data_IF_191547971249
#
_entry.id   IF_191547971249
#
_cell.length_a   1.000
_cell.length_b   1.000
_cell.length_c   1.000
_cell.angle_alpha   90.00
_cell.angle_beta   90.00
_cell.angle_gamma   90.00
#
_symmetry.space_group_name_H-M   'P 1'
#
loop_
_entity.id
_entity.type
_entity.pdbx_description
1 polymer ?
#
# COMPACT_ATOMS: atom_id res chain seq x y z
N UNK A 1 -1.57 63.38 -8.35
CA UNK A 1 -1.06 62.22 -8.87
C UNK A 1 0.42 61.36 -7.66
N UNK A 2 -0.86 60.04 -7.42
CA UNK A 2 -0.36 59.20 -6.87
C UNK A 2 0.81 58.28 -7.98
N UNK A 3 2.10 58.05 -7.35
CA UNK A 3 3.12 56.92 -8.70
C UNK A 3 2.93 55.76 -8.42
N UNK A 4 2.28 55.12 -8.96
CA UNK A 4 1.37 53.95 -8.81
C UNK A 4 2.38 53.26 -9.47
N UNK A 5 3.74 53.04 -8.83
CA UNK A 5 4.96 52.45 -9.42
C UNK A 5 5.25 50.81 -8.78
N UNK A 6 4.35 49.79 -9.75
CA UNK A 6 4.57 48.52 -9.45
C UNK A 6 5.89 47.81 -9.09
N UNK A 7 5.51 46.88 -8.37
CA UNK A 7 6.61 46.50 -7.27
C UNK A 7 6.42 45.01 -7.77
N UNK A 8 7.64 45.00 -9.01
CA UNK A 8 7.58 43.74 -9.97
C UNK A 8 8.10 42.57 -8.31
N UNK A 9 9.45 42.71 -7.62
CA UNK A 9 9.20 41.49 -6.83
C UNK A 9 8.28 41.34 -6.14
N UNK A 10 7.35 42.00 -5.56
CA UNK A 10 5.98 41.61 -5.00
C UNK A 10 5.09 40.87 -5.42
N UNK A 11 5.33 41.14 -6.86
CA UNK A 11 4.29 40.67 -7.64
C UNK A 11 4.50 39.48 -7.95
N UNK A 12 5.88 39.12 -8.36
CA UNK A 12 6.78 38.20 -8.69
C UNK A 12 6.51 37.17 -7.11
N UNK A 13 6.20 37.26 -6.20
CA UNK A 13 6.22 36.38 -4.99
C UNK A 13 4.74 36.17 -4.72
N UNK A 14 3.60 36.86 -4.96
CA UNK A 14 2.27 36.83 -5.39
C UNK A 14 1.91 35.63 -6.23
N UNK A 15 2.72 36.06 -7.26
CA UNK A 15 1.99 34.66 -8.31
C UNK A 15 2.61 33.62 -7.97
N UNK A 16 4.00 33.27 -7.60
CA UNK A 16 4.59 32.29 -7.11
C UNK A 16 3.86 31.56 -6.08
N UNK A 17 3.33 32.01 -4.85
CA UNK A 17 2.78 31.84 -3.99
C UNK A 17 0.99 31.19 -4.61
N UNK A 18 0.53 31.70 -5.64
CA UNK A 18 -0.52 31.11 -5.64
C UNK A 18 -0.52 30.14 -6.86
N UNK A 19 0.71 30.38 -7.57
CA UNK A 19 1.23 28.86 -8.41
C UNK A 19 1.32 27.91 -7.02
N UNK A 20 2.38 27.57 -6.61
CA UNK A 20 2.54 26.65 -5.22
C UNK A 20 0.84 26.24 -4.82
N UNK A 21 0.58 27.44 -4.27
CA UNK A 21 -1.07 26.80 -4.09
C UNK A 21 -2.07 26.52 -4.90
N UNK A 22 -1.59 26.21 -6.26
CA UNK A 22 -2.61 25.46 -7.04
C UNK A 22 -2.35 24.20 -7.26
N UNK A 23 -0.44 24.03 -7.61
CA UNK A 23 0.21 23.10 -7.83
C UNK A 23 -0.68 22.13 -6.71
N UNK A 24 -0.30 23.01 -5.21
CA UNK A 24 -0.96 21.48 -4.11
C UNK A 24 -2.11 21.09 -4.23
N UNK A 25 -3.16 21.98 -4.09
CA UNK A 25 -4.09 22.20 -4.01
C UNK A 25 -4.75 20.58 -5.62
N UNK A 26 -4.44 21.02 -6.82
CA UNK A 26 -4.20 19.86 -7.93
C UNK A 26 -3.79 18.62 -7.86
N UNK A 27 -2.68 18.75 -7.08
CA UNK A 27 -2.14 17.56 -6.33
C UNK A 27 -3.19 16.56 -5.72
N UNK A 28 -3.48 17.22 -3.95
CA UNK A 28 -4.33 16.43 -2.89
C UNK A 28 -5.83 16.37 -3.87
N UNK A 29 -5.89 17.19 -4.86
CA UNK A 29 -7.48 16.58 -6.06
C UNK A 29 -6.98 15.29 -6.39
N UNK A 30 -6.13 15.50 -7.20
CA UNK A 30 -5.48 14.29 -7.95
C UNK A 30 -5.30 12.76 -7.18
N UNK A 31 -4.65 13.37 -5.64
CA UNK A 31 -4.82 12.10 -4.93
C UNK A 31 -5.91 11.67 -4.38
N UNK A 32 -6.63 12.28 -4.30
CA UNK A 32 -8.38 11.72 -3.45
C UNK A 32 -9.33 11.65 -4.43
N UNK A 33 -8.71 11.96 -5.85
CA UNK A 33 -9.65 10.94 -7.06
C UNK A 33 -9.39 9.49 -7.17
N UNK A 34 -7.53 9.77 -7.37
CA UNK A 34 -6.94 8.13 -6.95
C UNK A 34 -7.16 7.38 -6.06
N UNK A 35 -7.47 7.71 -4.99
CA UNK A 35 -8.06 7.11 -3.89
C UNK A 35 -9.19 6.50 -3.71
N UNK A 36 -10.36 7.24 -4.23
CA UNK A 36 -11.53 6.95 -4.31
C UNK A 36 -11.39 5.90 -5.08
N UNK A 37 -10.97 5.92 -6.60
CA UNK A 37 -10.54 5.41 -7.49
C UNK A 37 -10.41 3.46 -7.14
N UNK A 38 -9.27 3.67 -6.36
CA UNK A 38 -8.59 2.58 -5.53
C UNK A 38 -9.92 1.74 -4.83
N UNK A 39 -10.52 2.53 -3.99
CA UNK A 39 -11.39 2.57 -3.39
C UNK A 39 -12.90 1.44 -4.05
N UNK A 40 -13.19 2.66 -5.05
CA UNK A 40 -14.37 1.85 -5.65
C UNK A 40 -13.66 0.24 -6.34
N UNK A 41 -12.70 0.49 -6.98
CA UNK A 41 -12.29 -0.94 -7.58
C UNK A 41 -11.86 -1.89 -6.50
N UNK A 42 -11.10 -1.72 -5.59
CA UNK A 42 -10.89 -3.08 -5.01
C UNK A 42 -11.63 -3.17 -3.80
N UNK A 43 -12.79 -2.94 -3.82
CA UNK A 43 -13.98 -2.43 -2.95
C UNK A 43 -14.17 -3.86 -2.19
N UNK A 44 -13.68 -5.20 -2.28
CA UNK A 44 -13.22 -6.42 -1.94
C UNK A 44 -12.53 -6.42 -0.71
N UNK A 45 -11.95 -5.48 -0.14
CA UNK A 45 -10.80 -5.15 0.73
C UNK A 45 -11.08 -3.93 1.31
N UNK A 46 -12.62 -3.35 1.38
CA UNK A 46 -13.52 -1.97 2.37
C UNK A 46 -13.12 -2.57 3.61
N UNK A 47 -13.38 -3.81 4.30
CA UNK A 47 -13.43 -4.16 4.95
C UNK A 47 -11.81 -3.98 5.70
N UNK A 48 -10.78 -4.40 5.25
CA UNK A 48 -9.35 -4.39 4.89
C UNK A 48 -9.31 -2.90 5.63
N UNK A 49 -9.48 -1.75 5.12
CA UNK A 49 -9.24 -0.50 4.57
C UNK A 49 -9.81 0.52 6.08
N UNK A 50 -11.49 -0.15 6.20
CA UNK A 50 -12.36 0.78 7.63
C UNK A 50 -11.49 0.16 8.64
N UNK A 51 -11.06 -1.10 8.65
CA UNK A 51 -9.99 -2.23 9.96
C UNK A 51 -8.23 -0.81 10.04
N UNK A 52 -7.98 -0.88 9.26
CA UNK A 52 -7.21 0.19 9.46
C UNK A 52 -7.31 1.82 9.71
N UNK A 53 -8.52 2.16 9.12
CA UNK A 53 -8.80 3.68 9.57
C UNK A 53 -9.13 3.60 10.92
N UNK A 54 -9.70 2.67 11.72
CA UNK A 54 -10.16 2.25 12.78
C UNK A 54 -8.83 2.40 14.06
N UNK A 55 -7.92 1.79 13.49
CA UNK A 55 -7.22 2.01 14.11
C UNK A 55 -5.92 3.01 13.79
N UNK A 56 -5.84 4.23 12.66
CA UNK A 56 -5.62 5.44 12.60
C UNK A 56 -6.46 6.49 12.93
N UNK A 57 -7.54 6.53 13.98
CA UNK A 57 -8.47 7.15 13.96
C UNK A 57 -7.65 7.85 15.41
N UNK A 58 -8.47 8.92 15.66
CA UNK A 58 -7.51 9.92 17.30
C UNK A 58 -8.07 8.82 18.54
N UNK A 59 -7.37 9.04 19.59
CA UNK A 59 -7.98 8.53 20.57
C UNK A 59 -8.48 9.85 21.62
N UNK A 60 -8.58 11.00 21.11
CA UNK A 60 -8.99 11.89 21.84
C UNK A 60 -10.32 12.42 22.25
N UNK A 61 -10.94 11.76 21.62
CA UNK A 61 -12.52 11.30 22.09
C UNK A 61 -13.15 9.97 22.40
N UNK A 62 -12.11 8.91 22.55
CA UNK A 62 -12.40 8.12 23.41
C UNK A 62 -12.07 7.80 24.93
N UNK A 63 -13.58 7.52 25.47
CA UNK A 63 -13.77 7.92 27.22
C UNK A 63 -12.82 6.72 28.11
N UNK A 64 -12.11 6.30 27.69
CA UNK A 64 -10.59 5.47 28.17
C UNK A 64 -9.28 5.95 28.15
N UNK A 65 -9.13 6.87 27.04
CA UNK A 65 -7.65 7.42 26.68
C UNK A 65 -6.82 7.79 28.10
N UNK A 66 -7.45 8.31 28.89
CA UNK A 66 -6.64 8.47 30.43
C UNK A 66 -6.13 7.28 30.77
N UNK A 67 -6.69 6.12 30.33
CA UNK A 67 -5.78 4.50 30.99
C UNK A 67 -4.94 4.85 29.79
N UNK A 68 -5.17 4.95 28.28
CA UNK A 68 -3.98 4.55 27.59
C UNK A 68 -2.59 5.71 27.97
N UNK A 69 -3.03 6.94 28.25
CA UNK A 69 -1.80 8.09 28.71
C UNK A 69 -0.97 7.24 30.22
N UNK A 70 -1.79 6.21 31.33
CA UNK A 70 -1.46 6.54 32.09
C UNK A 70 -0.25 4.94 32.02
N UNK A 71 -0.41 4.66 31.00
CA UNK A 71 0.73 3.70 30.14
C UNK A 71 1.82 4.27 29.12
N UNK A 72 1.69 5.11 28.48
CA UNK A 72 2.30 5.55 27.39
C UNK A 72 3.01 6.59 28.35
N UNK A 73 2.09 7.74 28.89
CA UNK A 73 3.17 8.82 29.48
C UNK A 73 4.72 8.34 30.47
N UNK A 74 4.31 7.76 31.47
CA UNK A 74 5.21 6.66 32.04
C UNK A 74 6.38 6.35 31.00
N UNK A 75 5.46 5.52 29.68
CA UNK A 75 6.51 4.66 29.05
C UNK A 75 7.49 5.94 28.00
N UNK A 76 6.91 6.96 27.33
CA UNK A 76 7.61 7.78 26.65
C UNK A 76 8.69 8.55 27.70
N UNK A 77 8.40 8.76 28.93
CA UNK A 77 9.72 9.58 29.62
C UNK A 77 10.71 8.36 30.44
N UNK A 78 10.54 7.10 30.70
CA UNK A 78 11.33 6.19 30.72
C UNK A 78 12.33 5.51 29.30
N UNK A 79 12.15 6.15 28.13
CA UNK A 79 12.41 5.98 26.65
C UNK A 79 13.19 7.36 26.55
N UNK A 80 12.95 8.18 27.53
CA UNK A 80 13.62 9.90 27.04
C UNK A 80 12.98 10.42 25.26
N UNK A 81 11.99 10.30 25.10
CA UNK A 81 11.11 10.54 23.97
C UNK A 81 10.19 11.21 23.94
N UNK A 82 10.23 12.12 23.25
CA UNK A 82 9.11 13.65 23.29
C UNK A 82 9.22 13.92 22.26
N UNK A 83 8.81 13.15 21.51
CA UNK A 83 8.05 13.00 20.02
C UNK A 83 6.63 13.12 20.19
N UNK A 84 6.18 13.83 19.97
CA UNK A 84 3.99 13.72 19.92
C UNK A 84 4.19 12.92 18.92
N UNK A 85 4.46 12.63 17.68
CA UNK A 85 3.90 11.48 17.16
C UNK A 85 3.82 10.03 17.80
N UNK A 86 5.01 9.97 18.21
CA UNK A 86 5.22 8.81 18.31
C UNK A 86 4.62 8.61 19.90
N UNK A 87 4.27 9.46 21.03
CA UNK A 87 3.58 9.11 21.78
C UNK A 87 1.83 8.92 21.32
N UNK A 88 1.44 9.72 20.15
CA UNK A 88 -0.16 9.73 19.65
C UNK A 88 0.29 7.58 18.86
N UNK A 89 1.51 7.51 18.51
CA UNK A 89 1.15 6.22 17.92
C UNK A 89 1.49 5.11 18.84
N UNK A 90 1.91 5.35 20.21
CA UNK A 90 1.57 4.38 21.56
C UNK A 90 -0.27 4.54 22.05
N UNK A 91 -0.54 5.40 21.87
CA UNK A 91 -1.97 5.41 22.72
C UNK A 91 -2.65 4.91 21.48
N UNK A 92 -2.23 4.87 20.20
CA UNK A 92 -3.74 4.15 19.10
C UNK A 92 -3.17 3.08 18.98
N UNK A 93 -1.80 2.09 19.48
CA UNK A 93 -1.36 0.54 19.27
C UNK A 93 -1.92 0.27 20.90
N UNK A 94 -2.05 1.09 22.10
CA UNK A 94 -2.55 0.37 23.37
C UNK A 94 -3.89 0.22 23.25
N UNK A 95 -4.89 1.16 22.66
CA UNK A 95 -6.45 1.07 22.21
C UNK A 95 -6.66 -0.12 21.28
N UNK A 96 -5.73 -0.42 20.07
CA UNK A 96 -5.90 -1.43 19.08
C UNK A 96 -5.63 -2.66 20.09
N UNK A 97 -4.60 -2.66 21.07
CA UNK A 97 -4.57 -3.97 21.32
C UNK A 97 -5.70 -4.25 22.71
N UNK A 98 -6.68 -3.27 22.62
CA UNK A 98 -7.87 -3.65 23.61
C UNK A 98 -7.81 -3.94 24.95
N UNK A 99 -6.62 -3.34 25.67
CA UNK A 99 -6.25 -3.99 27.28
C UNK A 99 -7.19 -3.06 27.89
N UNK A 100 -7.46 -1.95 28.01
CA UNK A 100 -7.54 -0.57 28.46
C UNK A 100 -8.79 -0.58 27.90
N UNK A 101 -9.70 -0.50 27.20
CA UNK A 101 -10.53 -0.35 26.90
C UNK A 101 -11.58 -1.56 26.99
N UNK A 102 -12.88 -0.51 27.43
CA UNK A 102 -13.97 -0.83 27.81
C UNK A 102 -14.53 -2.46 27.86
N UNK A 103 -14.62 -3.33 28.63
CA UNK A 103 -14.96 -4.89 28.64
C UNK A 103 -14.13 -5.57 27.91
N UNK A 104 -12.64 -5.57 28.06
CA UNK A 104 -11.04 -5.88 27.86
C UNK A 104 -11.45 -6.33 26.39
N UNK A 105 -11.74 -5.45 25.18
CA UNK A 105 -12.23 -5.94 24.07
C UNK A 105 -10.88 -6.70 23.23
N UNK A 106 -10.11 -7.17 23.30
CA UNK A 106 -9.31 -8.37 23.16
C UNK A 106 -9.94 -9.65 23.13
N UNK A 107 -10.51 -9.80 24.17
CA UNK A 107 -11.10 -11.09 24.46
C UNK A 107 -12.60 -11.40 23.33
N UNK A 108 -12.78 -10.36 22.56
CA UNK A 108 -13.50 -10.13 20.75
C UNK A 108 -12.68 -10.30 20.10
N UNK A 109 -11.45 -10.56 19.72
CA UNK A 109 -10.35 -10.62 18.58
C UNK A 109 -10.24 -11.72 17.54
N UNK A 110 -10.75 -11.86 16.26
CA UNK A 110 -10.92 -12.95 16.01
C UNK A 110 -9.00 -12.79 15.01
N UNK A 111 -8.81 -14.26 14.56
CA UNK A 111 -7.49 -14.36 13.53
C UNK A 111 -7.62 -12.88 12.71
N UNK A 112 -8.21 -12.74 11.52
CA UNK A 112 -8.48 -11.65 11.17
C UNK A 112 -8.12 -10.49 11.25
N UNK A 113 -8.52 -9.88 12.84
CA UNK A 113 -8.14 -8.70 13.31
C UNK A 113 -6.81 -8.41 13.91
N UNK A 114 -5.98 -10.08 14.52
CA UNK A 114 -4.80 -9.81 15.16
C UNK A 114 -3.87 -9.63 13.42
N UNK A 115 -3.79 -10.27 12.33
CA UNK A 115 -3.62 -10.09 10.97
C UNK A 115 -3.44 -8.74 10.68
N UNK A 116 -4.62 -8.16 10.77
CA UNK A 116 -4.74 -6.78 10.11
C UNK A 116 -3.94 -6.21 11.26
N UNK A 117 -4.03 -6.22 12.54
CA UNK A 117 -3.18 -5.07 13.83
C UNK A 117 -1.85 -5.54 13.15
N UNK A 118 -1.19 -6.74 13.45
CA UNK A 118 0.06 -7.21 12.79
C UNK A 118 0.51 -6.29 11.54
N UNK A 119 0.13 -6.36 10.62
CA UNK A 119 0.12 -5.64 9.53
C UNK A 119 0.11 -4.18 9.54
N UNK A 120 -0.98 -3.39 10.43
CA UNK A 120 -0.83 -2.37 10.65
C UNK A 120 0.36 -1.63 11.63
N UNK A 121 0.72 -2.70 12.48
CA UNK A 121 1.96 -2.22 13.30
C UNK A 121 2.91 -2.27 12.41
N UNK A 122 3.41 -3.40 11.54
CA UNK A 122 4.48 -3.23 10.69
C UNK A 122 4.59 -2.17 9.45
N UNK A 123 3.29 -1.68 9.06
CA UNK A 123 3.50 -0.33 8.33
C UNK A 123 3.83 0.80 8.88
N UNK A 124 3.46 1.02 10.06
CA UNK A 124 3.36 1.86 11.06
C UNK A 124 5.41 2.39 11.76
N UNK A 125 5.48 0.91 11.57
CA UNK A 125 6.95 0.73 11.67
C UNK A 125 7.77 1.78 10.57
N UNK A 126 7.65 1.82 9.71
CA UNK A 126 8.15 3.18 8.25
C UNK A 126 7.92 4.12 8.43
N UNK A 127 6.60 4.70 9.45
CA UNK A 127 5.92 6.24 9.43
C UNK A 127 6.70 6.86 10.73
N UNK A 128 6.72 5.92 11.80
CA UNK A 128 7.17 6.40 13.24
C UNK A 128 8.76 6.20 13.36
N UNK A 129 9.55 7.27 14.11
CA UNK A 129 11.11 7.42 14.69
C UNK A 129 11.03 6.56 16.05
N UNK A 130 12.28 5.23 15.66
CA UNK A 130 12.37 4.30 16.62
C UNK A 130 11.43 3.64 17.02
N UNK A 131 10.06 3.31 16.84
CA UNK A 131 8.82 2.90 17.11
C UNK A 131 8.85 1.23 17.79
N UNK A 132 9.87 0.49 17.69
CA UNK A 132 10.49 -0.82 18.11
C UNK A 132 10.24 -0.69 19.27
N UNK A 133 10.57 0.00 20.53
CA UNK A 133 11.13 -0.19 21.64
C UNK A 133 9.45 0.72 22.24
N UNK A 134 8.83 1.02 21.50
CA UNK A 134 7.03 1.74 21.73
C UNK A 134 5.89 -0.15 21.90
N UNK A 135 6.52 -0.53 20.22
CA UNK A 135 5.88 -2.22 19.84
C UNK A 135 6.27 -3.06 21.42
N UNK A 136 7.30 -2.97 21.28
CA UNK A 136 7.61 -4.54 22.10
C UNK A 136 7.19 -3.92 23.54
N UNK A 137 6.95 -2.45 24.24
CA UNK A 137 6.42 -2.41 25.58
C UNK A 137 4.83 -2.39 25.79
N UNK A 138 4.42 -2.21 24.17
CA UNK A 138 3.06 -2.34 24.10
C UNK A 138 2.52 -3.90 24.28
N UNK A 139 3.03 -4.51 23.71
CA UNK A 139 2.82 -5.65 23.22
C UNK A 139 3.00 -6.90 24.44
N UNK A 140 4.39 -6.33 25.17
CA UNK A 140 4.75 -7.12 26.41
C UNK A 140 3.58 -6.84 27.39
N UNK A 141 3.26 -5.64 27.51
CA UNK A 141 1.97 -4.63 28.58
C UNK A 141 0.78 -5.88 27.95
N UNK A 142 0.34 -5.95 27.32
CA UNK A 142 -0.65 -6.67 26.68
C UNK A 142 -0.45 -8.34 27.24
N UNK A 143 0.79 -8.78 26.34
CA UNK A 143 0.78 -10.34 26.70
C UNK A 143 1.11 -10.96 28.08
N UNK A 144 1.36 -10.00 28.99
CA UNK A 144 1.41 -10.12 30.52
C UNK A 144 0.07 -9.93 30.93
N UNK A 145 -0.62 -8.92 30.74
CA UNK A 145 -1.82 -9.09 31.49
C UNK A 145 -2.77 -10.23 30.78
N UNK A 146 -2.70 -10.49 29.95
CA UNK A 146 -3.45 -11.50 28.99
C UNK A 146 -2.95 -13.18 30.22
N UNK A 147 -2.47 -13.48 30.16
CA UNK A 147 -1.24 -14.31 31.24
C UNK A 147 -1.81 -14.55 32.32
N UNK A 148 -1.73 -13.21 33.38
CA UNK A 148 -2.24 -13.09 34.83
C UNK A 148 -3.67 -13.44 34.53
N UNK A 149 -4.37 -12.95 33.80
CA UNK A 149 -6.08 -13.25 33.71
C UNK A 149 -6.36 -15.13 33.70
N UNK A 150 -4.86 -15.55 33.10
CA UNK A 150 -5.49 -17.22 33.16
C UNK A 150 -5.71 -17.18 31.11
N UNK A 151 -5.40 -16.48 30.28
CA UNK A 151 -5.71 -16.64 29.27
C UNK A 151 -4.71 -16.96 28.06
N UNK A 152 -4.89 -17.40 26.97
CA UNK A 152 -3.97 -17.53 25.92
C UNK A 152 -3.73 -15.93 25.04
N UNK A 153 -2.44 -15.67 25.28
CA UNK A 153 -2.20 -14.58 24.16
C UNK A 153 -3.31 -14.88 22.92
N UNK A 154 -4.56 -13.96 22.68
CA UNK A 154 -4.72 -14.01 21.44
C UNK A 154 -4.26 -13.03 20.35
N UNK A 155 -3.78 -11.85 20.71
CA UNK A 155 -2.77 -10.98 19.11
C UNK A 155 -1.73 -11.09 19.69
N UNK A 156 -0.90 -12.11 19.60
CA UNK A 156 0.77 -11.98 19.53
C UNK A 156 1.23 -11.46 18.77
N UNK A 157 2.71 -10.53 18.98
CA UNK A 157 3.20 -9.72 17.77
C UNK A 157 4.31 -10.90 16.90
N UNK A 158 4.10 -10.26 15.70
CA UNK A 158 4.90 -10.84 14.90
C UNK A 158 5.87 -9.77 14.48
N UNK A 159 7.10 -10.15 14.91
CA UNK A 159 8.07 -9.31 13.87
C UNK A 159 8.10 -9.58 12.45
N UNK A 160 7.79 -8.91 11.87
CA UNK A 160 7.99 -9.32 10.23
C UNK A 160 9.53 -9.55 9.59
N UNK A 161 9.90 -8.32 9.85
CA UNK A 161 11.36 -7.92 9.42
C UNK A 161 12.27 -9.22 9.72
N UNK A 162 12.07 -10.12 11.12
CA UNK A 162 12.54 -10.78 11.71
C UNK A 162 12.50 -12.12 10.77
N UNK A 163 11.29 -12.44 11.24
CA UNK A 163 10.96 -13.43 10.90
C UNK A 163 10.62 -13.60 9.08
N UNK A 164 10.52 -13.02 8.33
CA UNK A 164 10.14 -13.20 7.14
C UNK A 164 11.25 -12.82 5.97
N UNK A 165 11.61 -13.77 5.14
CA UNK A 165 12.60 -13.06 4.19
C UNK A 165 12.10 -12.05 3.25
N UNK A 166 10.80 -11.59 2.81
CA UNK A 166 9.67 -11.05 2.23
C UNK A 166 9.07 -10.55 3.07
N UNK A 167 9.25 -9.66 4.21
CA UNK A 167 7.70 -9.54 5.08
C UNK A 167 6.55 -9.05 3.96
N UNK A 168 6.93 -7.80 3.25
CA UNK A 168 5.61 -7.26 2.70
C UNK A 168 4.92 -8.20 1.66
N UNK A 169 5.25 -9.13 0.85
CA UNK A 169 4.98 -9.99 0.38
C UNK A 169 4.23 -10.92 0.89
N UNK A 170 5.01 -11.92 2.23
CA UNK A 170 4.10 -11.86 2.65
C UNK A 170 2.76 -11.51 3.96
N UNK A 171 2.96 -10.01 4.03
CA UNK A 171 1.57 -9.46 4.09
C UNK A 171 0.71 -9.68 2.80
N UNK A 172 0.89 -9.47 1.96
CA UNK A 172 -0.12 -9.32 0.84
C UNK A 172 -0.49 -11.16 1.02
N UNK A 173 -0.38 -11.96 0.92
CA UNK A 173 -1.14 -12.94 1.02
C UNK A 173 -1.62 -13.07 2.60
N UNK A 174 -1.55 -13.18 3.76
CA UNK A 174 -1.75 -12.78 4.56
C UNK A 174 -3.17 -12.23 4.47
N UNK A 175 -3.28 -10.70 3.69
CA UNK A 175 -4.28 -10.29 3.56
C UNK A 175 -5.28 -11.02 3.18
N UNK A 176 -5.12 -11.87 1.79
CA UNK A 176 -6.17 -12.46 1.12
C UNK A 176 -6.25 -13.86 1.99
N UNK A 177 -5.63 -14.89 2.81
CA UNK A 177 -5.60 -15.54 3.77
C UNK A 177 -6.94 -15.34 4.58
N UNK A 178 -7.07 -13.60 5.33
CA UNK A 178 -7.81 -13.86 6.23
C UNK A 178 -9.33 -12.78 5.45
N UNK A 179 -9.35 -12.69 3.86
CA UNK A 179 -10.30 -12.00 3.69
C UNK A 179 -10.75 -12.90 2.12
N UNK A 180 -10.43 -14.12 2.65
CA UNK A 180 -10.69 -15.43 1.55
C UNK A 180 -12.12 -15.45 1.49
N UNK A 181 -13.15 -15.51 2.55
CA UNK A 181 -14.40 -15.54 2.23
C UNK A 181 -14.96 -14.07 1.34
N UNK A 182 -14.50 -13.29 1.56
CA UNK A 182 -15.03 -11.64 1.16
C UNK A 182 -14.50 -11.74 -0.35
N UNK A 183 -13.21 -12.46 -0.88
CA UNK A 183 -12.93 -12.61 -2.04
C UNK A 183 -13.67 -13.83 -2.88
N UNK A 184 -14.24 -14.31 -2.20
CA UNK A 184 -15.18 -16.06 -2.60
C UNK A 184 -16.46 -14.73 -2.88
N UNK A 185 -17.08 -14.07 -2.51
CA UNK A 185 -18.48 -13.68 -2.29
C UNK A 185 -18.36 -11.93 -2.96
N UNK A 186 -17.26 -11.51 -3.47
CA UNK A 186 -16.87 -10.87 -4.21
C UNK A 186 -16.97 -11.46 -5.50
N UNK A 187 -16.24 -12.75 -6.00
CA UNK A 187 -16.51 -13.06 -7.47
C UNK A 187 -17.89 -13.45 -7.68
N UNK A 188 -18.92 -14.32 -6.63
CA UNK A 188 -19.82 -14.26 -6.93
C UNK A 188 -21.41 -12.77 -6.82
N UNK A 189 -20.98 -11.89 -6.01
CA UNK A 189 -22.08 -10.92 -6.48
C UNK A 189 -21.95 -10.00 -8.19
N UNK A 190 -20.34 -10.11 -8.20
CA UNK A 190 -20.21 -9.71 -9.98
C UNK A 190 -20.47 -11.15 -10.71
N UNK A 191 -21.49 -10.97 -11.42
CA UNK A 191 -22.23 -11.80 -12.36
C UNK A 191 -21.53 -11.06 -14.27
N UNK A 192 -20.67 -10.61 -13.80
CA UNK A 192 -19.55 -10.15 -15.26
C UNK A 192 -18.53 -11.07 -15.18
N UNK A 193 -18.02 -11.50 -16.06
CA UNK A 193 -17.13 -12.33 -16.12
C UNK A 193 -15.95 -11.50 -15.71
N UNK A 194 -15.52 -10.14 -15.60
CA UNK A 194 -14.57 -9.18 -15.85
C UNK A 194 -14.16 -8.13 -14.51
N UNK A 195 -14.14 -8.76 -13.09
CA UNK A 195 -13.49 -8.23 -11.80
C UNK A 195 -12.31 -7.98 -12.14
N UNK A 196 -11.55 -7.68 -13.23
CA UNK A 196 -10.17 -7.10 -13.41
C UNK A 196 -9.42 -6.68 -12.54
N UNK A 197 -9.54 -5.85 -11.49
CA UNK A 197 -9.13 -5.12 -9.85
C UNK A 197 -9.14 -6.65 -8.99
N UNK A 198 -10.11 -7.43 -8.76
CA UNK A 198 -9.85 -9.20 -7.91
C UNK A 198 -8.99 -9.70 -8.42
N UNK A 199 -9.51 -10.58 -10.08
CA UNK A 199 -8.31 -11.00 -10.59
C UNK A 199 -7.05 -10.65 -10.59
N UNK A 200 -6.75 -9.53 -10.81
CA UNK A 200 -5.16 -8.85 -11.01
C UNK A 200 -4.78 -9.39 -9.58
N UNK A 201 -5.41 -8.89 -8.69
CA UNK A 201 -4.85 -9.37 -6.88
C UNK A 201 -5.00 -10.52 -6.67
N UNK A 202 -5.66 -11.67 -7.03
CA UNK A 202 -5.68 -13.25 -6.98
C UNK A 202 -4.10 -13.40 -7.74
N UNK A 203 -3.97 -12.88 -9.27
CA UNK A 203 -2.67 -12.93 -9.68
C UNK A 203 -1.58 -12.75 -8.99
N UNK A 204 -1.29 -11.31 -8.83
CA UNK A 204 -0.46 -11.31 -8.11
C UNK A 204 0.05 -11.89 -6.57
N UNK A 205 -0.94 -12.59 -5.87
CA UNK A 205 -0.76 -13.62 -5.09
C UNK A 205 -0.26 -13.99 -5.06
N UNK A 206 -1.05 -15.20 -6.55
CA UNK A 206 0.14 -16.29 -7.13
C UNK A 206 1.65 -16.07 -7.96
N UNK A 207 1.34 -14.95 -7.65
CA UNK A 207 3.09 -14.49 -8.96
C UNK A 207 3.77 -15.02 -7.93
N UNK A 208 3.43 -13.84 -6.56
CA UNK A 208 4.40 -13.66 -5.44
C UNK A 208 4.67 -15.29 -4.20
N UNK A 209 3.39 -16.03 -4.23
CA UNK A 209 3.86 -17.41 -3.81
C UNK A 209 4.39 -18.40 -5.02
N UNK A 210 4.29 -18.24 -6.34
CA UNK A 210 5.28 -18.93 -6.99
C UNK A 210 6.80 -18.30 -7.20
N UNK A 211 7.06 -17.32 -7.58
CA UNK A 211 8.73 -17.32 -6.96
C UNK A 211 9.14 -17.03 -5.81
N UNK A 212 8.54 -17.01 -4.44
CA UNK A 212 9.29 -16.50 -3.14
C UNK A 212 9.05 -18.38 -2.77
N UNK A 213 8.20 -19.54 -3.22
CA UNK A 213 7.98 -21.03 -3.12
C UNK A 213 9.48 -21.62 -3.81
N UNK A 214 9.56 -20.80 -5.27
CA UNK A 214 11.02 -21.39 -5.71
C UNK A 214 12.47 -20.78 -5.33
N UNK A 215 12.10 -19.48 -4.78
CA UNK A 215 13.39 -18.83 -4.40
C UNK A 215 14.08 -19.49 -3.05
N UNK A 216 13.03 -19.48 -1.93
CA UNK A 216 12.90 -19.30 -0.48
C UNK A 216 12.84 -20.93 -0.06
N UNK A 217 12.45 -21.80 -0.71
CA UNK A 217 11.59 -23.29 -0.21
C UNK A 217 12.42 -24.26 -1.15
N UNK A 218 12.50 -24.26 -2.50
CA UNK A 218 12.40 -25.50 -3.60
C UNK A 218 14.23 -26.02 -3.11
N UNK A 219 15.05 -25.22 -2.32
CA UNK A 219 16.65 -25.38 -2.53
C UNK A 219 16.68 -25.04 -1.41
N UNK A 220 16.04 -24.74 0.03
CA UNK A 220 16.59 -24.60 1.09
C UNK A 220 17.46 -25.04 2.28
N UNK A 221 18.17 -24.98 2.65
CA UNK A 221 19.04 -25.64 3.77
C UNK A 221 18.11 -25.96 5.26
N UNK A 222 18.14 -26.79 5.33
CA UNK A 222 17.36 -27.00 7.22
C UNK A 222 17.43 -26.01 8.21
N UNK A 223 18.59 -25.54 7.87
CA UNK A 223 19.09 -24.06 9.37
C UNK A 223 19.08 -22.84 9.46
N UNK A 224 18.09 -22.47 8.26
CA UNK A 224 17.69 -20.97 8.16
C UNK A 224 16.35 -20.95 8.80
N UNK A 225 16.30 -20.25 10.04
CA UNK A 225 14.97 -20.43 10.68
C UNK A 225 13.78 -19.39 9.78
N UNK A 226 14.76 -18.22 9.34
CA UNK A 226 13.73 -17.68 8.52
C UNK A 226 13.12 -17.92 7.85
N UNK A 227 14.12 -18.57 6.65
CA UNK A 227 13.81 -19.41 5.28
C UNK A 227 12.32 -20.76 5.96
N UNK A 228 12.43 -21.57 6.77
CA UNK A 228 11.50 -22.30 7.71
C UNK A 228 10.25 -21.75 8.12
N UNK A 229 10.11 -20.31 8.13
CA UNK A 229 8.75 -19.48 8.80
C UNK A 229 8.35 -19.22 7.43
N UNK A 230 9.23 -18.20 6.50
CA UNK A 230 8.49 -18.05 5.04
C UNK A 230 8.27 -18.94 4.17
N UNK A 231 8.38 -20.13 4.36
CA UNK A 231 8.31 -21.64 4.01
C UNK A 231 6.84 -21.80 4.46
N UNK A 232 6.88 -21.89 5.66
CA UNK A 232 5.57 -22.36 6.91
C UNK A 232 4.34 -21.26 6.34
N UNK A 233 4.77 -19.89 6.47
CA UNK A 233 3.27 -18.90 5.38
C UNK A 233 3.12 -19.39 3.95
N UNK A 234 4.67 -19.86 2.96
CA UNK A 234 3.89 -20.24 1.83
C UNK A 234 2.83 -21.07 1.66
N UNK A 235 3.11 -22.09 2.69
CA UNK A 235 2.41 -23.31 2.83
C UNK A 235 1.17 -23.31 3.13
N UNK A 236 1.17 -22.32 4.06
CA UNK A 236 -0.32 -21.70 4.54
C UNK A 236 -1.11 -21.11 3.50
N UNK A 237 -0.78 -20.33 3.34
CA UNK A 237 -1.04 -19.98 1.80
C UNK A 237 -1.23 -20.69 0.65
N UNK A 238 -0.83 -21.24 0.38
CA UNK A 238 -1.15 -22.62 -0.71
C UNK A 238 -2.70 -23.29 -0.04
N UNK A 239 -2.50 -23.94 0.75
CA UNK A 239 -3.33 -24.89 1.27
C UNK A 239 -4.99 -24.07 1.30
N UNK A 240 -4.76 -22.74 2.31
CA UNK A 240 -5.82 -22.26 2.19
C UNK A 240 -6.31 -21.55 0.60
N UNK A 241 -5.18 -21.28 -0.12
CA UNK A 241 -5.78 -20.92 -1.48
C UNK A 241 -6.34 -22.38 -2.46
N UNK A 242 -5.41 -23.30 -1.75
CA UNK A 242 -6.54 -24.98 -2.35
C UNK A 242 -8.00 -24.94 -1.93
N UNK A 243 -7.96 -24.78 -0.98
CA UNK A 243 -9.57 -24.79 0.17
C UNK A 243 -10.07 -24.22 -1.11
N UNK A 244 -9.73 -22.92 -1.27
CA UNK A 244 -10.49 -21.23 -2.09
C UNK A 244 -11.11 -22.05 -3.78
N UNK A 245 -10.11 -22.66 -4.52
CA UNK A 245 -10.54 -23.07 -5.83
C UNK A 245 -11.29 -24.17 -5.70
N UNK A 246 -11.60 -25.15 -4.34
CA UNK A 246 -12.86 -26.13 -4.42
C UNK A 246 -14.11 -25.15 -3.89
N UNK A 247 -14.01 -24.47 -3.54
CA UNK A 247 -15.25 -23.98 -3.61
C UNK A 247 -16.31 -23.87 -4.70
N UNK A 248 -17.09 -24.24 -4.88
CA UNK A 248 -18.32 -24.66 -5.74
C UNK A 248 -18.42 -23.29 -6.66
N UNK A 249 -18.31 -21.98 -5.80
CA UNK A 249 -18.24 -20.75 -6.08
C UNK A 249 -17.60 -20.32 -7.41
N UNK A 250 -16.37 -20.64 -6.76
CA UNK A 250 -15.02 -20.52 -7.56
C UNK A 250 -14.49 -21.19 -8.92
N UNK A 251 -15.44 -22.30 -9.07
CA UNK A 251 -15.14 -23.49 -10.45
C UNK A 251 -15.59 -22.79 -11.44
N UNK A 252 -16.55 -21.95 -11.43
CA UNK A 252 -16.64 -21.39 -12.56
C UNK A 252 -15.81 -20.38 -13.32
N UNK A 253 -15.14 -19.50 -12.45
CA UNK A 253 -14.34 -18.09 -12.46
C UNK A 253 -12.76 -18.62 -13.56
N UNK A 254 -12.31 -17.65 -14.39
CA UNK A 254 -10.89 -17.99 -14.70
C UNK A 254 -9.62 -17.95 -14.32
N UNK A 255 -9.42 -18.58 -13.14
CA UNK A 255 -9.14 -18.46 -11.97
C UNK A 255 -7.14 -19.40 -12.05
N UNK A 256 -6.31 -19.12 -11.62
CA UNK A 256 -5.25 -19.88 -12.05
C UNK A 256 -4.88 -20.91 -10.83
N UNK A 257 -4.64 -22.08 -10.97
CA UNK A 257 -3.45 -22.97 -9.72
C UNK A 257 -2.26 -22.26 -9.74
N UNK A 258 -2.05 -22.79 -8.52
CA UNK A 258 -0.75 -22.93 -8.05
C UNK A 258 0.26 -23.68 -9.00
N UNK A 259 -0.89 -24.77 -9.47
CA UNK A 259 0.30 -26.09 -10.04
C UNK A 259 -0.11 -25.85 -11.86
N UNK A 260 -0.83 -24.88 -12.08
CA UNK A 260 -0.66 -24.30 -13.87
C UNK A 260 0.37 -24.22 -14.44
N UNK A 261 0.83 -24.44 -15.37
CA UNK A 261 2.05 -24.58 -16.23
C UNK A 261 1.74 -22.95 -16.47
N UNK A 262 3.05 -22.49 -16.96
CA UNK A 262 2.94 -21.02 -17.01
C UNK A 262 2.30 -20.17 -18.29
N UNK A 263 1.94 -21.27 -19.26
CA UNK A 263 1.14 -20.46 -20.01
C UNK A 263 -0.20 -20.41 -20.14
N UNK A 264 -0.77 -21.31 -19.16
CA UNK A 264 -2.57 -21.28 -18.95
C UNK A 264 -2.22 -20.13 -17.24
N UNK A 265 -1.01 -19.93 -16.59
CA UNK A 265 -1.21 -18.52 -16.07
C UNK A 265 -1.12 -17.71 -16.62
N UNK A 266 -0.60 -17.19 -17.88
CA UNK A 266 -0.19 -16.04 -18.54
C UNK A 266 -2.02 -16.09 -19.13
N UNK A 267 -2.61 -17.09 -19.78
CA UNK A 267 -3.84 -16.77 -20.61
C UNK A 267 -4.97 -16.06 -18.94
N UNK A 268 -4.33 -16.54 -18.07
CA UNK A 268 -5.35 -16.46 -16.63
C UNK A 268 -5.74 -15.14 -15.99
N UNK A 269 -3.99 -14.45 -16.66
CA UNK A 269 -3.30 -13.37 -15.91
C UNK A 269 -2.75 -12.40 -16.21
N UNK A 270 -2.69 -12.31 -17.86
CA UNK A 270 -1.52 -11.63 -18.35
C UNK A 270 -2.36 -11.17 -20.19
N UNK A 271 -3.04 -12.24 -20.62
CA UNK A 271 -3.35 -11.59 -22.16
C UNK A 271 -4.63 -11.05 -22.15
N UNK A 272 -5.35 -9.97 -21.57
CA UNK A 272 -6.50 -9.38 -21.53
C UNK A 272 -5.89 -7.90 -20.74
N UNK A 273 -4.94 -7.44 -20.49
CA UNK A 273 -3.94 -6.53 -20.34
C UNK A 273 -3.60 -5.43 -21.80
N UNK A 274 -3.53 -5.90 -22.89
CA UNK A 274 -3.16 -6.01 -24.54
C UNK A 274 -4.49 -5.55 -25.60
N UNK A 275 -5.60 -5.43 -24.92
CA UNK A 275 -7.26 -4.90 -26.26
C UNK A 275 -6.94 -3.72 -25.65
N UNK A 276 -6.14 -2.81 -26.32
CA UNK A 276 -6.48 -1.52 -26.17
C UNK A 276 -7.14 -1.11 -27.66
N UNK A 277 -8.64 -0.89 -27.65
CA UNK A 277 -9.00 -1.03 -28.96
C UNK A 277 -8.15 -0.24 -30.34
N UNK A 278 -8.63 -1.40 -31.30
CA UNK A 278 -8.08 -0.53 -32.28
C UNK A 278 -8.47 0.22 -33.22
N UNK A 279 -9.40 0.76 -32.92
CA UNK A 279 -10.17 1.81 -33.04
C UNK A 279 -10.18 3.36 -32.90
N UNK A 280 -8.70 3.84 -31.91
CA UNK A 280 -7.97 4.63 -31.80
C UNK A 280 -7.90 5.37 -32.94
N UNK A 281 -8.64 6.64 -32.96
CA UNK A 281 -8.69 7.42 -34.80
C UNK A 281 -7.46 8.46 -34.80
N UNK A 282 -6.83 7.20 -36.25
CA UNK A 282 -5.67 7.83 -36.59
C UNK A 282 -5.82 9.36 -36.95
N UNK A 283 -4.88 10.18 -36.47
CA UNK A 283 -5.14 12.13 -37.04
C UNK A 283 -4.94 12.19 -38.30
N UNK A 284 -5.07 11.74 -39.25
CA UNK A 284 -5.25 11.54 -40.64
C UNK A 284 -6.48 10.96 -41.49
N UNK A 285 -7.45 11.68 -41.29
CA UNK A 285 -8.61 11.92 -42.46
C UNK A 285 -9.57 13.43 -41.95
N UNK A 286 -8.96 14.27 -42.45
CA UNK A 286 -9.68 15.88 -42.62
C UNK A 286 -9.35 15.95 -43.99
N UNK A 287 -10.47 16.42 -44.80
CA UNK A 287 -9.92 17.13 -45.54
C UNK A 287 -9.12 18.21 -46.25
N UNK A 288 -8.86 18.48 -46.74
CA UNK A 288 -8.17 19.78 -46.83
C UNK A 288 -9.02 20.88 -47.35
N UNK A 289 -8.82 22.16 -46.38
CA UNK A 289 -9.72 23.43 -46.58
C UNK A 289 -8.73 23.95 -46.88
N UNK A 290 -8.60 25.25 -47.84
CA UNK A 290 -8.09 25.94 -48.41
C UNK A 290 -7.43 26.84 -47.65
N UNK A 291 -6.39 27.28 -47.46
CA UNK A 291 -5.80 28.78 -46.72
C UNK A 291 -6.48 30.26 -47.65
N UNK A 292 -7.38 30.69 -47.13
CA UNK A 292 -7.04 32.12 -47.65
C UNK A 292 -6.12 33.29 -47.70
N UNK A 293 -5.71 34.11 -48.40
CA UNK A 293 -4.34 34.57 -48.88
C UNK A 293 -4.38 35.78 -47.86
N UNK A 294 -3.26 36.21 -46.91
CA UNK A 294 -3.05 37.17 -46.31
C UNK A 294 -1.30 37.43 -46.43
N UNK A 295 -0.44 38.68 -47.00
CA UNK A 295 0.80 38.80 -47.44
C UNK A 295 1.75 39.13 -45.84
N UNK A 296 3.14 39.46 -46.32
CA UNK A 296 4.57 39.36 -45.27
C UNK A 296 4.58 38.27 -44.39
N UNK A 297 5.82 37.42 -44.45
CA UNK A 297 7.11 37.56 -44.48
C UNK A 297 7.74 38.47 -43.49
N UNK A 298 9.02 37.81 -42.95
CA UNK A 298 9.56 38.12 -41.37
C UNK A 298 11.16 37.23 -41.11
N UNK A 299 11.52 36.85 -42.10
CA UNK A 299 12.74 36.26 -42.03
C UNK A 299 13.13 34.51 -41.11
N UNK A 300 14.21 34.24 -41.69
CA UNK A 300 14.80 33.16 -41.10
C UNK A 300 15.77 33.04 -40.37
N UNK A 301 15.82 32.22 -39.68
CA UNK A 301 17.78 32.35 -39.06
C UNK A 301 18.12 31.31 -39.45
N UNK A 302 18.74 30.01 -39.72
CA UNK A 302 20.03 29.14 -39.50
C UNK A 302 20.91 29.24 -38.70
N UNK A 303 21.52 28.06 -38.18
CA UNK A 303 22.65 27.42 -38.25
C UNK A 303 22.39 25.79 -37.24
N UNK A 304 22.97 24.78 -37.96
CA UNK A 304 23.81 24.14 -38.45
C UNK A 304 25.28 24.44 -37.16
N UNK A 305 24.74 22.74 -37.06
CA UNK A 305 26.05 21.74 -37.12
C UNK A 305 27.61 21.79 -37.18
N UNK A 306 28.44 21.33 -36.63
CA UNK A 306 28.93 19.71 -35.75
C UNK A 306 29.46 19.83 -34.41
N UNK A 307 30.12 18.37 -34.19
CA UNK A 307 30.41 17.14 -34.95
C UNK A 307 30.94 16.48 -33.20
N UNK A 308 31.00 15.23 -33.38
CA UNK A 308 31.31 13.94 -32.14
C UNK A 308 32.86 13.61 -32.10
N UNK A 309 32.82 12.80 -30.71
CA UNK A 309 34.11 11.72 -31.03
C UNK A 309 33.53 10.84 -29.32
N UNK A 310 33.37 9.69 -29.35
CA UNK A 310 34.12 9.23 -28.55
C UNK A 310 34.52 8.95 -26.55
N UNK A 311 34.25 8.46 -26.03
CA UNK A 311 33.69 7.18 -25.25
C UNK A 311 33.89 6.67 -23.94
N UNK A 312 33.57 6.49 -22.98
CA UNK A 312 33.22 4.55 -22.81
C UNK A 312 31.84 5.13 -22.12
N UNK A 313 31.10 3.17 -21.81
CA UNK A 313 29.53 3.25 -21.06
C UNK A 313 29.73 3.30 -19.49
N UNK A 314 28.76 2.99 -18.95
CA UNK A 314 28.44 3.70 -17.49
C UNK A 314 28.09 3.41 -16.37
N UNK A 315 28.60 3.58 -15.79
CA UNK A 315 28.10 2.91 -13.95
C UNK A 315 27.41 3.81 -13.07
N UNK A 316 25.79 3.24 -13.28
CA UNK A 316 24.95 4.19 -13.00
C UNK A 316 24.44 4.18 -11.60
N UNK A 317 24.88 4.92 -10.33
CA UNK A 317 24.85 4.68 -8.97
C UNK A 317 23.86 6.30 -8.89
N UNK A 318 21.96 6.10 -9.05
CA UNK A 318 21.38 6.67 -8.96
C UNK A 318 20.48 6.43 -7.40
N UNK A 319 20.77 7.85 -6.42
CA UNK A 319 20.62 8.13 -5.12
C UNK A 319 19.34 8.60 -5.41
N UNK A 320 18.74 7.42 -4.70
CA UNK A 320 17.46 7.79 -5.36
C UNK A 320 16.59 9.04 -4.26
N UNK A 321 16.97 9.95 -3.93
CA UNK A 321 16.46 11.13 -3.32
C UNK A 321 14.84 11.20 -2.72
N UNK A 322 14.19 10.56 -1.81
CA UNK A 322 13.28 10.53 -1.59
C UNK A 322 12.69 11.85 -0.98
N UNK A 323 11.34 13.04 -2.11
CA UNK A 323 11.22 13.90 -1.34
C UNK A 323 10.34 14.15 -0.14
N UNK A 324 10.80 15.02 0.49
CA UNK A 324 10.45 15.03 1.66
C UNK A 324 8.92 15.50 1.94
N UNK A 325 8.30 15.96 0.87
CA UNK A 325 6.29 15.72 0.70
C UNK A 325 5.59 14.74 0.87
N UNK A 326 6.44 13.60 0.72
CA UNK A 326 5.38 12.00 1.29
C UNK A 326 4.85 11.60 2.74
N UNK A 327 6.07 12.39 3.70
CA UNK A 327 5.72 12.60 4.71
C UNK A 327 4.65 12.82 5.80
N UNK A 328 3.87 13.92 4.94
CA UNK A 328 2.73 14.90 5.51
C UNK A 328 1.42 14.30 4.88
N UNK A 329 1.42 12.80 4.24
CA UNK A 329 0.18 12.73 3.85
C UNK A 329 -0.02 11.23 3.82
N UNK A 330 0.56 10.53 5.01
CA UNK A 330 0.57 9.61 5.85
C UNK A 330 -0.57 8.97 6.78
N UNK A 331 -1.95 9.64 6.40
CA UNK A 331 -3.30 9.51 6.64
C UNK A 331 -4.25 8.79 5.83
N UNK A 332 -3.87 8.46 4.33
CA UNK A 332 -4.12 7.48 3.61
C UNK A 332 -3.87 6.53 4.39
N UNK A 333 -4.26 4.87 4.00
CA UNK A 333 -3.71 4.19 4.95
C UNK A 333 -3.08 3.50 3.84
N UNK A 334 -1.94 2.72 4.32
CA UNK A 334 -0.86 2.06 4.11
C UNK A 334 -0.68 1.19 3.07
N UNK A 335 -1.91 0.54 3.36
CA UNK A 335 -2.27 -0.60 2.63
C UNK A 335 -2.26 -0.22 1.13
N UNK A 336 -2.53 1.07 0.41
CA UNK A 336 -3.15 1.89 -0.48
C UNK A 336 -1.73 2.00 -1.04
N UNK A 337 -0.61 2.23 -0.40
CA UNK A 337 0.74 2.39 -0.57
C UNK A 337 1.43 1.44 -1.05
N UNK A 338 0.96 -0.20 -0.44
CA UNK A 338 1.50 -1.42 -0.78
C UNK A 338 0.62 -2.30 -2.44
N UNK A 339 -0.40 -1.95 -2.62
CA UNK A 339 -1.46 -2.24 -3.56
C UNK A 339 -0.50 -1.55 -4.33
N UNK A 340 -0.35 -0.02 -4.46
CA UNK A 340 0.06 0.73 -5.38
C UNK A 340 1.48 0.37 -5.95
N UNK A 341 2.23 -0.01 -4.74
CA UNK A 341 3.94 -0.37 -5.32
C UNK A 341 3.41 -2.16 -6.32
N UNK A 342 2.41 -2.56 -5.81
CA UNK A 342 1.59 -3.78 -6.55
C UNK A 342 1.34 -3.56 -8.11
N UNK A 343 0.41 -2.63 -8.37
CA UNK A 343 -0.07 -1.91 -9.03
C UNK A 343 1.14 -1.53 -10.29
N UNK A 344 1.64 -0.27 -10.30
CA UNK A 344 3.14 0.03 -10.58
C UNK A 344 3.66 -0.70 -10.59
N UNK A 345 3.92 -1.88 -10.75
CA UNK A 345 4.50 -3.40 -11.72
C UNK A 345 3.84 -3.52 -13.32
N UNK A 346 2.61 -2.96 -13.32
CA UNK A 346 2.05 -3.82 -14.75
C UNK A 346 1.57 -2.64 -15.54
N UNK A 347 1.93 -1.49 -15.43
CA UNK A 347 2.24 0.34 -15.70
C UNK A 347 3.16 0.23 -16.49
#
# INVERSE_FOLDING_TARGET
>A
MLNNKLDILKWKEVVRFYYLFLEKTYFFIKINIYVFCLNYQYRFLDKVWNTYYQFDNSVDDDPDKYKYEGFCDPLMKRLGDDDVENKKFCLKLVRNLGRYSHNFKFQQFTSEYCTNLNNWVYDSIKKYKNPHNIIDKCYEDYTEFVREIGNRTICPYYKYDDMYKEPINIIILKIFESNMNIIQNALEEEYDSNNIPLRNYICECINIYKEMDKTYCRNNNDEDEKGKLTCSALNTFRDTYKFFLFSPQNRNYNIPSLDDVETEYKKKCVEENLELPSSAPTYSDVPELQPSTGYMDGRKGEFSSASPLTGENPGSSMTRTVSTAVGTMAGASSLLALLYKVTQKFI
#
